data_IF_476932029137
#
_entry.id   IF_476932029137
#
_cell.length_a   1.000
_cell.length_b   1.000
_cell.length_c   1.000
_cell.angle_alpha   90.00
_cell.angle_beta   90.00
_cell.angle_gamma   90.00
#
_symmetry.space_group_name_H-M   'P 1'
#
loop_
_entity.id
_entity.type
_entity.pdbx_description
1 polymer ?
#
# COMPACT_ATOMS: atom_id res chain seq x y z
N UNK A 1 2.48 8.57 4.11
CA UNK A 1 3.43 9.43 5.06
C UNK A 1 2.68 10.35 5.37
N UNK A 2 1.23 10.94 4.53
CA UNK A 2 0.93 12.02 4.61
C UNK A 2 -0.14 12.05 6.43
N UNK A 3 -0.16 13.30 6.74
CA UNK A 3 -0.79 13.16 8.15
C UNK A 3 -2.45 13.34 7.81
N UNK A 4 -3.06 12.62 8.52
CA UNK A 4 -4.40 12.08 9.09
C UNK A 4 -5.49 13.30 8.47
N UNK A 5 -5.09 14.57 9.01
CA UNK A 5 -5.70 16.15 8.54
C UNK A 5 -5.64 16.14 7.14
N UNK A 6 -4.54 15.91 6.48
CA UNK A 6 -5.08 15.32 4.82
C UNK A 6 -5.52 14.63 4.31
N UNK A 7 -5.24 13.31 5.05
CA UNK A 7 -6.18 11.94 4.85
C UNK A 7 -7.73 12.51 4.50
N UNK A 8 -8.38 12.32 5.94
CA UNK A 8 -9.49 12.15 5.83
C UNK A 8 -10.56 13.20 4.46
N UNK A 9 -10.31 14.90 4.79
CA UNK A 9 -10.71 15.91 4.02
C UNK A 9 -10.43 15.26 2.66
N UNK A 10 -9.49 14.90 1.89
CA UNK A 10 -8.89 14.28 0.48
C UNK A 10 -10.02 13.17 0.35
N UNK A 11 -10.04 11.64 1.29
CA UNK A 11 -11.07 10.66 1.19
C UNK A 11 -12.43 11.16 1.22
N UNK A 12 -13.13 11.98 1.72
CA UNK A 12 -14.44 12.43 1.67
C UNK A 12 -14.56 13.13 0.33
N UNK A 13 -13.67 14.37 0.08
CA UNK A 13 -14.23 14.65 -1.33
C UNK A 13 -13.85 13.92 -2.25
N UNK A 14 -13.24 12.62 -2.46
CA UNK A 14 -13.50 12.04 -3.34
C UNK A 14 -14.32 10.85 -3.47
N UNK A 15 -15.04 10.65 -2.37
CA UNK A 15 -16.08 10.07 -2.11
C UNK A 15 -15.54 8.43 -1.82
N UNK A 16 -14.40 8.13 -1.48
CA UNK A 16 -13.39 7.12 -1.21
C UNK A 16 -13.55 6.39 0.26
N UNK A 17 -14.30 7.29 1.29
CA UNK A 17 -14.42 6.09 2.61
C UNK A 17 -15.29 5.44 2.45
N UNK A 18 -16.42 5.39 1.68
CA UNK A 18 -17.17 4.33 1.70
C UNK A 18 -16.26 2.57 1.47
N UNK A 19 -15.02 2.88 0.88
CA UNK A 19 -14.55 1.82 0.26
C UNK A 19 -13.26 1.50 0.93
N UNK A 20 -13.19 2.21 2.07
CA UNK A 20 -12.47 1.87 3.48
C UNK A 20 -12.86 1.76 4.94
N UNK A 21 -12.36 0.54 5.48
CA UNK A 21 -12.49 0.10 7.13
C UNK A 21 -11.74 0.52 8.15
N UNK A 22 -10.29 1.05 7.64
CA UNK A 22 -9.43 1.49 8.19
C UNK A 22 -8.46 2.61 7.82
N UNK A 23 -7.99 3.52 8.15
CA UNK A 23 -7.03 4.25 8.07
C UNK A 23 -5.79 4.44 8.78
N UNK A 24 -4.64 3.84 8.54
CA UNK A 24 -3.71 4.50 8.98
C UNK A 24 -2.35 5.69 7.83
N UNK A 25 -2.92 7.05 8.97
CA UNK A 25 -2.13 7.80 8.18
C UNK A 25 -0.59 7.79 8.02
N UNK A 26 0.01 9.17 8.54
CA UNK A 26 1.44 9.20 8.57
C UNK A 26 1.65 9.44 10.18
N UNK A 27 0.97 10.16 10.73
CA UNK A 27 0.89 10.23 11.77
C UNK A 27 0.39 9.46 13.05
N UNK A 28 -0.34 8.65 12.03
CA UNK A 28 -1.07 7.50 13.57
C UNK A 28 0.02 6.73 14.21
N UNK A 29 1.19 6.71 13.55
CA UNK A 29 1.85 5.92 14.68
C UNK A 29 3.49 6.60 13.75
N UNK A 30 4.38 6.35 15.22
CA UNK A 30 5.35 7.21 15.03
C UNK A 30 6.59 6.87 13.84
N UNK A 31 6.56 5.77 13.25
CA UNK A 31 7.05 5.30 12.43
C UNK A 31 6.06 5.43 11.44
N UNK A 32 7.33 5.51 9.76
CA UNK A 32 6.59 5.29 8.64
C UNK A 32 6.84 4.75 7.46
N UNK A 33 6.86 4.25 6.50
CA UNK A 33 7.30 3.65 5.17
C UNK A 33 8.32 4.27 4.81
N UNK A 34 9.75 3.26 4.91
CA UNK A 34 9.39 2.14 4.61
C UNK A 34 9.59 0.70 5.94
N UNK A 35 9.22 1.60 7.29
CA UNK A 35 8.67 0.50 8.23
C UNK A 35 7.48 -0.34 8.12
N UNK A 36 7.73 -1.26 8.62
CA UNK A 36 6.49 -2.36 8.70
C UNK A 36 5.90 -2.13 9.25
N UNK A 37 5.81 -1.42 10.74
CA UNK A 37 4.68 -1.13 11.56
C UNK A 37 3.27 -0.83 10.99
N UNK A 38 2.93 0.17 10.44
CA UNK A 38 2.12 0.73 9.56
C UNK A 38 1.42 -0.08 8.56
N UNK A 39 2.06 -1.36 8.10
CA UNK A 39 1.16 -2.25 7.28
C UNK A 39 0.91 -3.71 8.71
N UNK A 40 1.99 -3.80 9.32
CA UNK A 40 1.69 -4.69 10.53
C UNK A 40 0.68 -4.63 11.59
N UNK A 41 0.14 -3.08 11.82
CA UNK A 41 -0.40 -2.60 12.69
C UNK A 41 -1.94 -2.91 11.99
N UNK A 42 -2.20 -2.18 10.18
CA UNK A 42 -3.80 -2.33 9.93
C UNK A 42 -3.71 -4.10 10.27
N UNK A 43 -2.98 -4.82 9.75
CA UNK A 43 -3.01 -6.20 9.10
C UNK A 43 -3.57 -6.82 10.52
N UNK A 44 -3.41 -6.19 11.44
CA UNK A 44 -3.86 -7.01 13.03
C UNK A 44 -4.91 -6.37 13.33
N UNK A 45 -5.34 -5.05 13.14
CA UNK A 45 -6.60 -4.73 13.45
C UNK A 45 -7.46 -5.44 12.96
N UNK A 46 -7.28 -5.75 11.44
CA UNK A 46 -8.43 -6.95 10.39
C UNK A 46 -8.22 -8.11 11.34
N UNK A 47 -6.82 -9.12 11.69
CA UNK A 47 -6.96 -10.19 12.38
C UNK A 47 -6.95 -10.71 10.97
N UNK A 48 -6.16 -10.85 10.06
CA UNK A 48 -6.46 -11.63 8.56
C UNK A 48 -4.93 -12.00 8.89
N UNK A 49 -4.32 -13.05 8.09
CA UNK A 49 -2.91 -13.89 7.93
C UNK A 49 -2.01 -12.99 6.76
N UNK A 50 -0.72 -12.95 6.92
CA UNK A 50 -0.16 -12.10 6.29
C UNK A 50 -0.05 -12.54 4.23
N UNK A 51 -0.39 -14.23 4.39
CA UNK A 51 -0.61 -14.86 3.14
C UNK A 51 -1.86 -14.02 2.67
N UNK A 52 -2.79 -13.74 2.99
CA UNK A 52 -4.03 -13.10 2.69
C UNK A 52 -4.15 -11.63 2.09
N UNK A 53 -2.57 -11.18 2.56
CA UNK A 53 -2.55 -9.82 2.54
C UNK A 53 -1.29 -9.19 1.64
N UNK A 54 -2.32 -8.19 0.30
CA UNK A 54 -1.49 -7.66 -0.76
C UNK A 54 -1.45 -6.07 -0.22
N UNK A 55 0.01 -5.58 -0.42
CA UNK A 55 0.20 -4.12 -0.61
C UNK A 55 0.18 -3.50 -1.77
N UNK A 56 -0.81 -2.53 -2.46
CA UNK A 56 -0.97 -1.95 -3.01
C UNK A 56 -0.08 -0.93 -3.06
N UNK A 57 0.98 -0.26 -3.81
CA UNK A 57 1.88 1.16 -3.80
C UNK A 57 2.36 1.59 -4.93
N UNK A 58 3.01 2.63 -5.06
CA UNK A 58 3.90 3.36 -6.31
C UNK A 58 5.20 3.47 -6.06
N UNK A 59 5.91 3.13 -4.84
CA UNK A 59 6.82 3.94 -4.10
C UNK A 59 7.86 2.93 -3.84
N UNK A 60 9.32 2.74 -4.17
CA UNK A 60 9.84 2.12 -3.36
C UNK A 60 9.99 1.73 -1.59
N UNK A 61 9.35 2.59 -0.89
CA UNK A 61 9.02 2.92 0.20
C UNK A 61 8.17 1.77 0.63
N UNK A 62 6.52 1.70 -0.42
CA UNK A 62 5.82 0.37 -0.10
C UNK A 62 6.43 -0.93 -0.51
N UNK A 63 7.02 -1.11 -1.37
CA UNK A 63 8.30 -2.29 -1.34
C UNK A 63 9.18 -2.67 -0.40
N UNK A 64 9.80 -1.34 0.20
CA UNK A 64 10.36 -2.27 1.06
C UNK A 64 9.57 -2.16 2.64
N UNK A 65 8.52 -1.52 3.08
CA UNK A 65 7.73 -2.03 4.22
C UNK A 65 6.91 -3.09 3.97
N UNK A 66 6.33 -3.49 2.42
CA UNK A 66 6.10 -4.96 2.34
C UNK A 66 7.00 -5.99 2.73
N UNK A 67 7.64 -5.99 1.93
CA UNK A 67 8.99 -6.79 2.12
C UNK A 67 9.51 -6.88 3.86
N UNK A 68 9.85 -6.13 4.58
CA UNK A 68 9.85 -6.14 5.92
C UNK A 68 8.74 -6.68 6.79
N UNK A 69 7.44 -6.43 6.05
CA UNK A 69 6.44 -6.54 6.68
C UNK A 69 5.81 -8.70 6.86
N UNK A 70 6.60 -9.22 5.38
CA UNK A 70 6.47 -10.69 4.85
C UNK A 70 4.97 -10.28 4.28
N UNK A 71 5.05 -9.27 3.64
CA UNK A 71 3.58 -9.71 2.51
C UNK A 71 3.91 -9.24 0.98
N UNK A 72 3.03 -9.86 0.45
CA UNK A 72 2.93 -9.72 -1.01
C UNK A 72 2.72 -8.20 -1.35
N UNK A 73 3.90 -7.54 -2.06
CA UNK A 73 3.29 -6.23 -3.18
C UNK A 73 3.40 -5.97 -4.62
N UNK A 74 2.13 -5.34 -5.04
CA UNK A 74 1.70 -5.18 -5.99
C UNK A 74 2.26 -3.24 -6.48
N UNK A 75 2.76 -3.16 -7.65
CA UNK A 75 3.03 -1.78 -7.64
C UNK A 75 2.64 -1.13 -9.06
N UNK A 76 1.85 0.18 -8.84
CA UNK A 76 1.61 0.85 -10.45
C UNK A 76 2.57 1.76 -10.85
N UNK A 77 2.94 1.29 -12.58
CA UNK A 77 4.17 2.32 -12.97
C UNK A 77 4.18 3.62 -13.22
N UNK A 78 2.49 3.98 -12.97
CA UNK A 78 2.39 5.29 -13.22
C UNK A 78 2.64 6.13 -11.82
N UNK A 79 2.65 6.01 -10.37
CA UNK A 79 2.83 7.05 -9.38
C UNK A 79 4.10 7.33 -9.09
N UNK A 80 4.01 8.08 -7.77
CA UNK A 80 5.28 9.15 -7.51
C UNK A 80 6.94 7.84 -6.72
N UNK A 81 8.04 7.28 -7.77
CA UNK A 81 8.83 6.73 -7.23
C UNK A 81 9.92 7.70 -7.46
N UNK A 82 9.98 9.28 -6.95
CA UNK A 82 11.23 9.97 -7.46
C UNK A 82 11.81 10.08 -8.53
N UNK A 83 11.24 9.78 -9.95
CA UNK A 83 11.75 9.47 -11.05
C UNK A 83 11.98 8.37 -11.22
N UNK A 84 12.37 7.04 -10.61
CA UNK A 84 12.97 6.10 -11.18
C UNK A 84 11.95 5.24 -11.19
N UNK A 85 12.45 4.31 -12.45
CA UNK A 85 10.71 3.13 -12.46
C UNK A 85 10.80 1.96 -11.17
N UNK A 86 9.89 2.01 -11.06
CA UNK A 86 9.11 1.13 -10.13
C UNK A 86 9.66 -0.07 -10.01
N UNK A 87 10.29 -0.60 -11.14
CA UNK A 87 10.39 -2.26 -11.49
C UNK A 87 11.84 -2.39 -10.93
N UNK A 88 12.83 -1.19 -10.91
CA UNK A 88 13.83 -1.57 -9.86
C UNK A 88 13.86 -1.78 -8.67
N UNK A 89 12.92 -1.58 -7.92
CA UNK A 89 12.60 -1.70 -6.62
C UNK A 89 11.96 -3.34 -6.58
N UNK A 90 12.38 -4.10 -7.56
CA UNK A 90 11.73 -5.63 -7.18
C UNK A 90 10.76 -5.59 -6.66
N UNK A 91 8.96 -5.28 -7.03
CA UNK A 91 7.78 -5.91 -6.19
C UNK A 91 7.61 -7.28 -7.41
N UNK A 92 6.51 -7.71 -6.39
CA UNK A 92 5.69 -8.90 -6.96
C UNK A 92 5.43 -8.72 -8.39
N UNK A 93 4.44 -7.89 -8.45
CA UNK A 93 4.09 -7.81 -9.46
C UNK A 93 4.12 -5.70 -9.79
N UNK A 94 4.00 -6.07 -11.31
CA UNK A 94 4.10 -4.25 -11.67
C UNK A 94 2.71 -4.50 -12.63
N UNK A 95 1.72 -3.54 -12.60
CA UNK A 95 0.82 -2.72 -13.39
C UNK A 95 0.77 -1.41 -13.89
N UNK A 96 0.33 -1.31 -15.39
CA UNK A 96 0.10 -0.45 -15.69
C UNK A 96 -1.06 0.48 -15.70
N UNK A 97 -1.95 -0.07 -15.15
CA UNK A 97 -3.52 0.28 -15.45
C UNK A 97 -4.03 -0.24 -13.94
N UNK A 98 -4.58 0.78 -13.18
CA UNK A 98 -5.68 -0.25 -11.90
C UNK A 98 -6.64 -0.89 -12.51
N UNK A 99 -7.34 -0.83 -13.71
CA UNK A 99 -7.97 -2.15 -13.86
C UNK A 99 -7.74 -3.55 -13.89
N UNK A 100 -6.05 -3.42 -14.10
CA UNK A 100 -5.36 -4.88 -13.93
C UNK A 100 -5.45 -5.72 -12.95
N UNK A 101 -5.74 -4.78 -11.60
CA UNK A 101 -5.33 -5.15 -10.82
C UNK A 101 -6.12 -6.30 -9.83
N UNK A 102 -7.52 -6.69 -10.20
CA UNK A 102 -8.35 -7.78 -10.06
C UNK A 102 -7.68 -9.14 -10.68
N UNK A 103 -6.97 -8.92 -12.01
CA UNK A 103 -6.47 -9.60 -12.55
C UNK A 103 -5.03 -10.42 -12.24
N UNK A 104 -4.20 -9.34 -11.09
CA UNK A 104 -2.91 -9.47 -11.08
C UNK A 104 -3.22 -10.05 -9.50
N UNK A 105 -4.26 -9.79 -8.48
CA UNK A 105 -4.33 -10.72 -7.45
C UNK A 105 -5.02 -11.91 -7.65
N UNK A 106 -5.69 -12.17 -8.61
CA UNK A 106 -6.48 -13.70 -8.98
C UNK A 106 -4.83 -14.44 -9.72
N UNK A 107 -3.48 -14.28 -10.31
CA UNK A 107 -2.83 -14.74 -10.53
C UNK A 107 -1.38 -14.80 -9.03
N UNK A 108 -1.96 -14.48 -8.30
CA UNK A 108 -1.21 -14.74 -6.95
C UNK A 108 -1.43 -16.22 -6.33
N UNK A 109 -0.81 -17.39 -6.00
CA UNK A 109 -1.03 -18.22 -5.70
C UNK A 109 -1.64 -18.21 -4.07
#
# INVERSE_FOLDING_TARGET
NKAQCFVTPLLEAMQLTAYLTFIVAGDTLQAKKPDPSPLLHAINNFGVNLEQTVMVGDSINDVQAARAARIAVICVSYGYNHGRDIRESQPDIVIDSFSQLPTAIASMN
#
